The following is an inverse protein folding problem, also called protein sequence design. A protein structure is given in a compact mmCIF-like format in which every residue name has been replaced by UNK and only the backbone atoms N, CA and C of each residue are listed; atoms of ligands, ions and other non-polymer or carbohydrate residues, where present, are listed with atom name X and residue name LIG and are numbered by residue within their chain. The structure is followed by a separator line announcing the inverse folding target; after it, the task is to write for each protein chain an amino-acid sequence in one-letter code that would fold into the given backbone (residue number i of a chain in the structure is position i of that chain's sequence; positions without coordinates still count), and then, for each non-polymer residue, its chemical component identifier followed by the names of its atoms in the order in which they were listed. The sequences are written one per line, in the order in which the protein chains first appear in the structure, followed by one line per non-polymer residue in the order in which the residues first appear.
data_IF_636489566729
#
_entry.id   IF_636489566729
#
_cell.length_a   1.000
_cell.length_b   1.000
_cell.length_c   1.000
_cell.angle_alpha   90.00
_cell.angle_beta   90.00
_cell.angle_gamma   90.00
#
_symmetry.space_group_name_H-M   'P 1'
#
loop_
_entity.id
_entity.type
_entity.pdbx_description
1 polymer ?
#
# COMPACT_ATOMS: atom_id res chain seq x y z
N UNK A 1 16.12 2.12 8.55
CA UNK A 1 16.47 3.22 7.34
C UNK A 1 15.87 4.45 7.05
N UNK A 2 14.99 5.06 8.20
CA UNK A 2 14.60 6.24 8.00
C UNK A 2 13.67 6.72 6.71
N UNK A 3 13.33 5.44 6.21
CA UNK A 3 12.23 5.44 4.99
C UNK A 3 10.86 6.11 5.16
N UNK A 4 10.10 6.83 3.93
CA UNK A 4 9.13 7.23 4.22
C UNK A 4 8.35 6.37 3.04
N UNK A 5 6.94 5.81 3.16
CA UNK A 5 6.74 4.99 2.53
C UNK A 5 4.80 5.68 2.35
N UNK A 6 4.41 5.95 1.05
CA UNK A 6 3.17 6.63 0.67
C UNK A 6 2.36 5.02 0.13
N UNK A 7 1.66 4.80 1.09
CA UNK A 7 0.46 3.27 0.72
C UNK A 7 -0.91 4.11 0.42
N UNK A 8 -1.49 3.38 -1.11
CA UNK A 8 -2.45 3.98 -1.55
C UNK A 8 -3.14 3.48 -2.68
N UNK A 9 -4.59 3.43 -1.85
CA UNK A 9 -5.89 2.80 -2.91
C UNK A 9 -5.56 1.19 -2.83
N UNK A 10 -4.74 0.38 -1.98
CA UNK A 10 -4.47 -0.78 -1.82
C UNK A 10 -5.65 -1.80 -0.72
N UNK A 11 -6.00 -3.09 -0.90
CA UNK A 11 -6.00 -3.67 -0.42
C UNK A 11 -5.54 -5.10 0.25
N UNK A 12 -5.18 -5.25 2.14
CA UNK A 12 -5.09 -6.54 1.85
C UNK A 12 -5.64 -7.17 2.55
N UNK A 13 -5.81 -8.38 2.33
CA UNK A 13 -6.64 -9.60 2.70
C UNK A 13 -5.31 -10.68 3.76
N UNK A 14 -6.21 -11.57 4.31
CA UNK A 14 -5.14 -12.87 5.33
C UNK A 14 -3.78 -12.50 5.34
N UNK A 15 -3.38 -10.92 5.56
CA UNK A 15 -2.42 -10.32 6.17
C UNK A 15 -2.04 -10.25 7.57
N UNK A 16 -1.24 -10.93 8.41
CA UNK A 16 -1.30 -11.39 9.71
C UNK A 16 -0.61 -9.36 10.15
N UNK A 17 0.66 -8.90 9.47
CA UNK A 17 0.74 -7.49 9.75
C UNK A 17 1.18 -6.88 8.51
N UNK A 18 -0.23 -5.68 8.38
CA UNK A 18 0.02 -5.58 6.97
C UNK A 18 1.22 -4.16 6.47
N UNK A 19 0.85 -3.40 7.78
CA UNK A 19 2.59 -2.22 7.53
C UNK A 19 2.89 -2.24 8.97
N UNK A 20 4.25 -2.39 8.93
CA UNK A 20 5.03 -2.34 10.08
C UNK A 20 6.63 -2.14 9.51
N UNK A 21 7.12 -1.28 10.18
CA UNK A 21 8.90 -1.28 10.50
C UNK A 21 9.35 -2.35 11.15
N UNK A 22 10.11 -3.16 11.19
CA UNK A 22 10.96 -4.14 12.05
C UNK A 22 12.17 -4.40 11.73
N UNK A 23 12.87 -5.08 12.30
CA UNK A 23 14.36 -5.40 12.22
C UNK A 23 15.49 -4.42 11.91
N UNK A 24 15.58 -3.54 11.71
CA UNK A 24 16.14 -1.89 11.52
C UNK A 24 16.65 -1.39 12.64
N UNK A 25 18.00 -0.61 12.54
CA UNK A 25 18.02 -0.24 14.06
C UNK A 25 17.81 1.62 13.69
N UNK A 26 16.90 1.57 12.39
CA UNK A 26 16.51 2.74 12.49
C UNK A 26 15.07 2.62 11.50
N UNK A 27 13.80 3.33 12.31
CA UNK A 27 12.84 2.83 12.13
C UNK A 27 12.30 3.97 10.64
N UNK A 28 11.43 3.19 9.79
CA UNK A 28 10.67 3.85 8.33
C UNK A 28 9.27 4.50 9.00
N UNK A 29 8.70 5.41 8.15
CA UNK A 29 7.67 5.89 8.53
C UNK A 29 6.69 5.31 7.28
N UNK A 30 5.06 5.41 7.69
CA UNK A 30 4.20 4.86 6.46
C UNK A 30 3.01 6.30 6.84
N UNK A 31 3.06 6.55 5.44
CA UNK A 31 1.61 7.39 5.40
C UNK A 31 0.57 6.55 4.33
N UNK A 32 -0.69 6.66 5.16
CA UNK A 32 -1.91 5.73 4.22
C UNK A 32 -3.15 7.05 3.88
N UNK A 33 -3.74 6.34 2.54
CA UNK A 33 -4.57 6.53 1.85
C UNK A 33 -5.66 5.84 1.44
N UNK A 34 -6.35 5.87 1.77
CA UNK A 34 -7.53 5.00 1.07
C UNK A 34 -6.94 3.70 0.66
N UNK A 35 -6.81 3.17 1.97
CA UNK A 35 -6.39 1.39 2.51
C UNK A 35 -7.46 0.50 2.99
N UNK A 36 -7.62 -0.32 2.59
CA UNK A 36 -8.28 -1.64 3.36
C UNK A 36 -8.06 -2.78 3.75
N UNK A 37 -7.28 -2.77 5.40
CA UNK A 37 -6.15 -3.57 5.51
C UNK A 37 -7.14 -4.90 5.90
N UNK A 38 -8.25 -5.31 5.36
CA UNK A 38 -8.62 -6.62 5.52
C UNK A 38 -8.25 -6.84 7.01
N UNK A 39 -8.59 -6.32 8.09
CA UNK A 39 -8.50 -6.85 9.57
C UNK A 39 -7.41 -7.08 9.91
N UNK A 40 -6.33 -6.56 9.20
CA UNK A 40 -5.03 -6.46 9.63
C UNK A 40 -4.70 -5.23 10.18
N UNK A 41 -3.63 -4.97 10.65
CA UNK A 41 -2.67 -3.45 11.23
C UNK A 41 -2.35 -2.90 10.23
N UNK A 42 -2.41 -1.37 10.89
CA UNK A 42 -0.90 -0.45 10.50
C UNK A 42 -0.35 -0.43 11.93
N UNK A 43 0.96 -1.12 12.41
CA UNK A 43 1.71 -0.89 13.59
C UNK A 43 2.77 0.27 12.89
N UNK A 44 2.96 0.72 11.68
CA UNK A 44 4.40 1.24 11.61
C UNK A 44 3.89 2.90 12.37
N UNK A 45 5.02 3.75 12.27
CA UNK A 45 4.67 4.74 13.01
C UNK A 45 4.33 5.86 11.69
N UNK A 46 3.61 6.83 11.81
CA UNK A 46 2.42 7.64 10.84
C UNK A 46 4.05 8.30 10.14
N UNK A 47 3.63 8.43 9.10
CA UNK A 47 4.92 9.23 8.27
C UNK A 47 4.18 10.61 7.68
N UNK A 48 4.91 11.68 7.08
CA UNK A 48 4.36 12.97 6.59
C UNK A 48 4.36 12.83 5.13
N UNK A 49 5.09 11.85 4.14
CA UNK A 49 4.52 11.85 2.53
C UNK A 49 3.14 12.13 2.38
N UNK A 50 3.42 12.74 1.06
CA UNK A 50 1.89 12.57 0.64
C UNK A 50 1.73 13.19 -0.85
N UNK A 51 0.46 12.50 -1.57
CA UNK A 51 0.85 12.77 -3.02
C UNK A 51 1.81 14.16 -3.53
N UNK A 52 1.56 14.73 -2.93
CA UNK A 52 2.18 15.91 -3.78
C UNK A 52 3.28 15.90 -3.27
N UNK A 53 4.22 15.31 -2.88
CA UNK A 53 5.41 14.80 -2.64
C UNK A 53 6.02 14.00 -3.67
N UNK A 54 4.96 13.61 -4.73
CA UNK A 54 5.39 12.37 -5.84
C UNK A 54 5.37 13.73 -7.09
N UNK A 55 6.42 12.99 -7.77
CA UNK A 55 7.11 13.77 -8.58
C UNK A 55 6.17 13.41 -10.22
N UNK A 56 5.39 13.03 -10.47
CA UNK A 56 4.35 12.30 -11.29
C UNK A 56 2.89 11.91 -11.13
N UNK A 57 1.96 11.66 -11.87
CA UNK A 57 0.88 11.98 -11.71
C UNK A 57 0.58 10.43 -12.07
N UNK A 58 -0.78 10.57 -11.42
CA UNK A 58 -1.09 8.93 -11.42
C UNK A 58 -2.85 9.29 -11.12
N UNK A 59 -3.42 8.07 -11.08
CA UNK A 59 -4.90 8.03 -11.02
C UNK A 59 -5.08 6.54 -9.91
N UNK A 60 -5.85 6.83 -9.04
CA UNK A 60 -6.38 5.59 -7.67
C UNK A 60 -7.49 5.14 -7.99
N UNK A 61 -7.44 3.77 -8.19
CA UNK A 61 -8.57 2.86 -8.61
C UNK A 61 -9.32 2.59 -7.35
N UNK A 62 -9.32 3.07 -6.34
CA UNK A 62 -10.01 3.01 -4.73
C UNK A 62 -9.44 1.31 -4.40
N UNK A 63 -9.42 1.35 -3.36
CA UNK A 63 -9.17 -0.01 -2.50
C UNK A 63 -10.02 -0.87 -2.56
N UNK A 64 -11.68 -0.74 -2.67
CA UNK A 64 -12.21 -1.70 -2.85
C UNK A 64 -12.52 -2.00 -4.44
N UNK A 65 -11.94 -1.37 -5.33
CA UNK A 65 -12.06 -2.19 -7.12
C UNK A 65 -10.40 -2.35 -7.36
N UNK A 66 -9.16 -2.64 -6.10
CA UNK A 66 -7.97 -3.15 -6.25
C UNK A 66 -8.08 -4.84 -6.78
N UNK A 67 -8.73 -5.35 -6.07
CA UNK A 67 -8.91 -6.42 -6.26
C UNK A 67 -9.21 -7.11 -7.37
N UNK A 68 -10.59 -6.87 -7.91
CA UNK A 68 -11.00 -7.54 -9.23
C UNK A 68 -10.32 -7.00 -9.94
N UNK A 69 -9.81 -5.66 -10.63
CA UNK A 69 -8.72 -5.21 -11.62
C UNK A 69 -7.26 -5.58 -11.51
N UNK A 70 -7.02 -6.06 -10.50
CA UNK A 70 -6.07 -6.99 -10.44
C UNK A 70 -5.66 -8.17 -10.66
N UNK A 71 -6.90 -9.19 -10.33
CA UNK A 71 -6.96 -10.38 -10.75
C UNK A 71 -7.14 -10.62 -12.38
N UNK A 72 -8.34 -9.70 -12.68
CA UNK A 72 -8.40 -9.82 -14.29
C UNK A 72 -7.25 -8.95 -15.32
N UNK A 73 -6.43 -8.51 -14.59
CA UNK A 73 -5.17 -7.96 -15.62
C UNK A 73 -3.46 -8.26 -14.84
N UNK A 74 -3.55 -8.42 -13.92
CA UNK A 74 -2.18 -8.76 -13.82
C UNK A 74 -1.57 -10.34 -13.67
N UNK A 75 -0.28 -10.19 -14.19
CA UNK A 75 0.35 -11.93 -14.29
C UNK A 75 0.05 -12.10 -16.33
N UNK A 76 0.48 -13.24 -16.31
CA UNK A 76 0.26 -13.78 -18.00
C UNK A 76 -0.94 -14.51 -17.85
N UNK A 77 -1.93 -13.94 -18.83
CA UNK A 77 -3.42 -13.93 -18.90
C UNK A 77 -3.65 -14.80 -20.19
N UNK A 78 -2.55 -15.64 -20.54
CA UNK A 78 -2.68 -16.69 -21.83
C UNK A 78 -3.65 -16.16 -22.64
N UNK A 79 -3.77 -15.48 -23.42
CA UNK A 79 -4.60 -15.31 -24.98
C UNK A 79 -4.21 -17.03 -25.78
N UNK A 80 -5.42 -17.34 -25.72
CA UNK A 80 -5.72 -18.81 -26.75
C UNK A 80 -5.65 -18.29 -28.14
#
# INVERSE_FOLDING_TARGET
MGAEVLVESTVFENAKKALISKDSKTTGNISVNDVDLGGSTNDAPKGSISKSDIPYEYTLLGASAVKSAVVGAAGQTLEL
#
